data_IF_224421608318
#
_entry.id   IF_224421608318
#
_cell.length_a   1.000
_cell.length_b   1.000
_cell.length_c   1.000
_cell.angle_alpha   90.00
_cell.angle_beta   90.00
_cell.angle_gamma   90.00
#
_symmetry.space_group_name_H-M   'P 1'
#
loop_
_entity.id
_entity.type
_entity.pdbx_description
1 polymer ?
#
# COMPACT_ATOMS: atom_id res chain seq x y z
N UNK A 1 17.34 0.11 9.78
CA UNK A 1 17.04 1.23 9.84
C UNK A 1 15.95 1.57 9.98
N UNK A 2 15.38 1.83 11.52
CA UNK A 2 14.00 2.15 11.84
C UNK A 2 13.54 3.48 11.98
N UNK A 3 14.13 4.31 10.95
CA UNK A 3 14.58 5.78 11.11
C UNK A 3 13.24 5.97 9.89
N UNK A 4 12.85 5.01 9.48
CA UNK A 4 11.98 5.01 7.89
C UNK A 4 10.56 4.52 7.99
N UNK A 5 10.44 3.60 9.14
CA UNK A 5 9.40 2.61 9.50
C UNK A 5 8.31 3.71 9.38
N UNK A 6 8.12 5.15 9.80
CA UNK A 6 7.22 6.34 9.88
C UNK A 6 7.07 6.80 8.12
N UNK A 7 7.80 6.96 7.41
CA UNK A 7 7.96 7.31 5.88
C UNK A 7 6.62 5.89 5.23
N UNK A 8 7.08 4.58 5.32
CA UNK A 8 6.72 3.57 4.68
C UNK A 8 5.59 3.22 5.57
N UNK A 9 4.75 3.25 6.98
CA UNK A 9 3.79 3.20 7.84
C UNK A 9 2.96 3.98 7.74
N UNK A 10 2.90 5.12 7.01
CA UNK A 10 1.92 6.44 7.09
C UNK A 10 1.71 6.34 5.55
N UNK A 11 2.21 5.19 4.88
CA UNK A 11 1.89 5.21 3.38
C UNK A 11 0.75 3.69 3.46
N UNK A 12 0.96 3.01 4.23
CA UNK A 12 0.39 1.43 4.57
C UNK A 12 -1.05 1.73 5.58
N UNK A 13 -2.12 0.84 4.93
CA UNK A 13 -2.84 0.31 6.62
C UNK A 13 -3.19 -1.19 6.38
N UNK A 14 -3.54 -1.49 7.51
CA UNK A 14 -3.57 -2.90 7.75
C UNK A 14 -4.62 -3.30 6.83
N UNK A 15 -5.79 -2.65 6.31
CA UNK A 15 -6.41 -3.08 5.43
C UNK A 15 -6.23 -3.02 3.63
N UNK A 16 -4.53 -2.45 3.71
CA UNK A 16 -4.13 -2.61 2.49
C UNK A 16 -3.76 -4.25 2.23
N UNK A 17 -3.62 -4.81 3.04
CA UNK A 17 -3.03 -6.36 2.85
C UNK A 17 -4.15 -7.10 2.68
N UNK A 18 -4.47 -8.02 2.07
CA UNK A 18 -5.98 -8.82 1.79
C UNK A 18 -5.46 -10.10 2.39
N UNK A 19 -4.18 -10.25 2.45
CA UNK A 19 -3.37 -11.86 3.72
C UNK A 19 -3.56 -11.71 5.03
N UNK A 20 -4.35 -12.44 5.93
CA UNK A 20 -4.29 -11.81 7.29
C UNK A 20 -3.20 -12.20 7.72
N UNK A 21 -2.00 -13.28 7.56
CA UNK A 21 -0.65 -13.46 7.35
C UNK A 21 -0.07 -12.32 7.72
N UNK A 22 0.20 -11.71 6.30
CA UNK A 22 0.83 -10.85 6.29
C UNK A 22 0.25 -9.03 6.88
N UNK A 23 -1.14 -8.92 7.18
CA UNK A 23 -1.71 -7.57 7.67
C UNK A 23 -1.07 -8.39 9.36
N UNK A 24 -1.24 -9.30 9.78
CA UNK A 24 -0.76 -9.33 11.14
C UNK A 24 1.00 -9.34 11.47
N UNK A 25 1.32 -9.67 10.59
CA UNK A 25 3.19 -9.17 10.04
C UNK A 25 3.27 -7.88 10.42
N UNK A 26 2.45 -7.12 9.20
CA UNK A 26 2.50 -5.60 9.38
C UNK A 26 2.16 -5.01 10.73
N UNK A 27 0.96 -5.41 11.25
CA UNK A 27 0.79 -5.39 12.73
C UNK A 27 1.19 -5.06 13.85
N UNK A 28 2.16 -6.22 14.06
CA UNK A 28 3.80 -6.36 14.42
C UNK A 28 4.65 -5.85 14.62
N UNK A 29 5.04 -5.26 13.40
CA UNK A 29 6.05 -4.07 12.52
C UNK A 29 5.43 -2.26 13.03
N UNK A 30 4.24 -2.08 13.34
CA UNK A 30 4.17 -1.13 13.66
C UNK A 30 4.25 -1.10 15.25
N UNK A 31 3.75 -1.95 15.76
CA UNK A 31 3.72 -2.04 17.55
C UNK A 31 5.19 -2.24 17.67
N UNK A 32 6.40 -2.24 17.39
CA UNK A 32 7.30 -1.47 17.55
C UNK A 32 8.99 -2.49 17.72
N UNK A 33 8.76 -3.71 16.67
CA UNK A 33 10.00 -4.42 16.78
C UNK A 33 10.91 -3.89 15.76
N UNK A 34 12.55 -3.24 15.46
CA UNK A 34 12.76 -1.97 14.68
C UNK A 34 13.75 -3.40 13.94
N UNK A 35 13.96 -4.77 14.61
CA UNK A 35 15.10 -5.95 14.08
C UNK A 35 14.10 -6.80 13.66
N UNK A 36 15.02 -7.66 12.66
CA UNK A 36 14.34 -9.24 11.99
C UNK A 36 13.98 -9.92 12.71
N UNK A 37 15.53 -10.39 13.92
CA UNK A 37 14.65 -11.77 14.65
C UNK A 37 13.68 -11.09 16.02
N UNK A 38 13.77 -9.80 16.24
CA UNK A 38 12.65 -9.30 17.45
C UNK A 38 11.08 -9.35 16.49
N UNK A 39 11.26 -9.44 15.27
CA UNK A 39 10.03 -9.64 14.86
C UNK A 39 9.68 -11.11 14.48
N UNK A 40 10.78 -12.16 14.00
CA UNK A 40 10.24 -13.16 13.97
C UNK A 40 9.85 -14.25 15.20
N UNK A 41 10.48 -13.56 16.43
CA UNK A 41 10.49 -13.85 17.92
C UNK A 41 8.63 -13.82 18.20
N UNK A 42 8.23 -12.55 17.55
CA UNK A 42 6.82 -12.38 18.17
C UNK A 42 5.58 -12.71 17.34
N UNK A 43 6.48 -13.26 16.13
CA UNK A 43 5.48 -14.13 15.28
C UNK A 43 5.43 -15.75 15.16
N UNK A 44 4.36 -16.21 15.15
CA UNK A 44 4.12 -17.72 15.08
C UNK A 44 3.51 -18.17 13.59
N UNK A 45 3.79 -19.63 13.34
CA UNK A 45 3.21 -20.29 12.63
C UNK A 45 3.29 -20.20 10.95
N UNK A 46 2.63 -20.03 9.98
CA UNK A 46 2.84 -19.03 8.87
C UNK A 46 3.75 -17.64 8.93
N UNK A 47 3.46 -16.96 9.73
CA UNK A 47 4.29 -16.04 9.95
C UNK A 47 5.73 -16.27 9.86
N UNK A 48 6.09 -17.05 10.70
CA UNK A 48 7.36 -17.26 10.82
C UNK A 48 8.16 -17.93 9.54
N UNK A 49 7.55 -18.76 8.66
CA UNK A 49 7.72 -19.34 7.28
C UNK A 49 7.73 -18.36 6.61
N UNK A 50 7.10 -17.09 6.38
CA UNK A 50 7.14 -16.24 5.54
C UNK A 50 8.11 -15.37 5.77
N UNK A 51 8.45 -14.68 6.96
CA UNK A 51 9.64 -14.01 7.52
C UNK A 51 10.88 -14.68 7.16
N UNK A 52 11.19 -15.78 7.52
CA UNK A 52 12.29 -16.93 7.32
C UNK A 52 12.30 -16.83 5.66
N UNK A 53 11.63 -17.44 4.93
CA UNK A 53 11.49 -17.36 3.26
C UNK A 53 11.81 -15.77 2.72
N UNK A 54 12.01 -14.40 3.32
CA UNK A 54 12.06 -13.70 3.06
C UNK A 54 13.67 -13.30 3.38
N UNK A 55 13.93 -13.93 4.97
CA UNK A 55 15.63 -13.78 5.17
C UNK A 55 16.72 -14.62 4.67
N UNK A 56 16.16 -15.60 3.83
CA UNK A 56 16.98 -16.33 2.81
C UNK A 56 17.01 -16.03 1.21
N UNK A 57 16.06 -14.79 1.12
CA UNK A 57 16.03 -14.65 -0.38
C UNK A 57 16.91 -13.69 -0.84
N UNK A 58 17.85 -14.17 -1.58
CA UNK A 58 19.24 -13.64 -2.29
C UNK A 58 19.05 -12.28 -3.09
N UNK A 59 17.90 -11.90 -3.22
CA UNK A 59 16.81 -10.77 -4.11
C UNK A 59 17.18 -9.52 -3.22
N UNK A 60 17.94 -9.59 -2.16
CA UNK A 60 17.68 -7.87 -1.44
C UNK A 60 19.10 -7.19 -1.83
N UNK A 61 19.63 -7.72 -2.55
CA UNK A 61 20.85 -6.66 -2.97
C UNK A 61 21.31 -5.49 -2.50
N UNK A 62 20.05 -5.16 -2.94
CA UNK A 62 19.35 -3.11 -2.62
C UNK A 62 18.22 -3.18 -1.97
N UNK A 63 18.51 -3.27 -0.79
CA UNK A 63 17.13 -2.44 0.16
C UNK A 63 16.43 -1.31 0.03
N UNK A 64 17.71 -0.28 -1.17
CA UNK A 64 16.96 0.85 -0.64
C UNK A 64 16.22 0.87 -2.61
N UNK A 65 16.50 0.28 -2.99
CA UNK A 65 15.92 0.10 -4.78
C UNK A 65 14.64 -0.50 -4.31
N UNK A 66 14.59 -1.79 -3.73
CA UNK A 66 13.08 -2.71 -3.22
C UNK A 66 12.40 -2.03 -2.20
N UNK A 67 13.03 -1.46 -1.61
CA UNK A 67 11.80 -0.58 -1.04
C UNK A 67 11.26 0.88 -1.73
N UNK A 68 11.80 1.63 -2.87
CA UNK A 68 11.18 2.60 -3.85
C UNK A 68 10.37 2.03 -4.85
N UNK A 69 10.71 0.47 -5.23
CA UNK A 69 9.95 -0.20 -5.94
C UNK A 69 8.42 -1.21 -5.98
N UNK A 70 8.84 -1.28 -4.04
CA UNK A 70 7.49 -1.20 -3.15
C UNK A 70 6.92 0.00 -3.13
N UNK A 71 6.80 1.07 -2.62
CA UNK A 71 6.68 2.69 -2.45
C UNK A 71 5.76 2.89 -3.70
N UNK A 72 6.70 2.11 -4.69
CA UNK A 72 5.67 2.81 -6.33
C UNK A 72 4.41 1.97 -6.76
N UNK A 73 4.84 0.80 -6.40
CA UNK A 73 3.79 -0.58 -6.43
C UNK A 73 2.42 -0.41 -5.77
N UNK A 74 2.90 -0.21 -4.39
CA UNK A 74 1.65 0.25 -3.15
C UNK A 74 1.08 1.87 -3.87
N UNK A 75 1.69 2.99 -4.55
CA UNK A 75 1.35 3.88 -5.14
C UNK A 75 0.44 3.91 -6.41
N UNK A 76 0.57 3.03 -6.94
CA UNK A 76 0.12 2.42 -8.61
C UNK A 76 -1.02 1.62 -8.31
N UNK A 77 -0.99 0.64 -7.26
CA UNK A 77 -2.22 -0.19 -6.56
C UNK A 77 -3.36 1.01 -5.97
N UNK A 78 -2.50 1.90 -4.71
CA UNK A 78 -4.00 3.02 -4.72
C UNK A 78 -4.86 3.80 -5.71
N UNK A 79 -3.68 4.38 -6.43
CA UNK A 79 -4.27 4.83 -7.70
C UNK A 79 -5.42 4.24 -8.66
N UNK A 80 -5.14 2.36 -8.72
CA UNK A 80 -5.74 2.13 -9.29
C UNK A 80 -7.58 2.07 -8.85
N UNK A 81 -7.00 1.89 -7.01
CA UNK A 81 -8.66 1.78 -6.64
C UNK A 81 -9.43 3.29 -6.65
N UNK A 82 -8.57 4.38 -6.32
CA UNK A 82 -9.13 5.54 -6.09
C UNK A 82 -9.93 5.91 -7.62
N UNK A 83 -9.08 5.11 -8.92
CA UNK A 83 -9.81 5.45 -10.41
C UNK A 83 -10.93 4.55 -10.36
N UNK A 84 -11.15 3.16 -9.69
CA UNK A 84 -12.08 2.75 -9.66
C UNK A 84 -13.75 3.18 -9.18
N UNK A 85 -12.94 3.96 -7.52
CA UNK A 85 -14.31 4.22 -7.00
C UNK A 85 -14.46 5.47 -7.68
N UNK A 86 -14.00 6.33 -8.13
CA UNK A 86 -14.25 7.47 -8.84
C UNK A 86 -15.66 7.20 -10.03
N UNK A 87 -14.70 6.18 -10.96
CA UNK A 87 -15.70 5.85 -11.67
C UNK A 87 -17.31 5.33 -11.50
N UNK A 88 -17.37 4.64 -10.26
CA UNK A 88 -18.32 4.04 -9.67
C UNK A 88 -19.22 5.63 -9.30
N UNK A 89 -18.79 6.54 -8.72
CA UNK A 89 -19.53 7.70 -7.98
C UNK A 89 -19.79 8.81 -9.16
N UNK A 90 -18.76 8.43 -10.78
CA UNK A 90 -19.25 9.29 -11.95
C UNK A 90 -20.68 8.67 -12.18
N UNK A 91 -20.53 7.22 -12.54
CA UNK A 91 -21.64 6.77 -12.94
C UNK A 91 -23.56 7.04 -12.18
N UNK A 92 -23.20 7.08 -10.70
CA UNK A 92 -23.80 7.11 -9.69
C UNK A 92 -24.45 8.66 -9.45
N UNK A 93 -23.38 9.64 -9.89
CA UNK A 93 -23.58 10.86 -10.55
C UNK A 93 -24.76 11.61 -11.27
N UNK A 94 -23.79 10.54 -12.74
CA UNK A 94 -24.81 11.10 -13.79
C UNK A 94 -26.42 10.00 -13.81
N UNK A 95 -26.07 9.19 -13.36
CA UNK A 95 -27.54 8.26 -12.63
C UNK A 95 -28.79 9.61 -12.36
N UNK A 96 -28.28 10.17 -11.22
CA UNK A 96 -28.97 10.77 -10.59
C UNK A 96 -28.94 12.33 -11.25
N UNK A 97 -28.34 12.94 -12.51
CA UNK A 97 -28.51 13.70 -12.93
C UNK A 97 -27.80 14.93 -12.62
N UNK A 98 -27.22 14.83 -11.09
CA UNK A 98 -26.17 15.46 -10.47
C UNK A 98 -24.90 16.52 -11.43
N UNK A 99 -25.44 17.71 -12.08
CA UNK A 99 -24.38 17.51 -13.35
C UNK A 99 -23.25 18.39 -12.21
N UNK A 100 -23.46 19.17 -11.18
CA UNK A 100 -22.78 19.99 -9.89
C UNK A 100 -21.33 18.46 -9.18
N UNK A 101 -22.05 17.85 -8.57
CA UNK A 101 -20.98 16.50 -8.84
C UNK A 101 -20.66 15.54 -9.67
N UNK A 102 -21.11 15.59 -10.90
CA UNK A 102 -20.35 14.92 -12.02
C UNK A 102 -19.36 16.15 -12.76
N UNK A 103 -19.19 17.01 -12.82
CA UNK A 103 -18.25 18.06 -13.36
C UNK A 103 -17.16 18.00 -12.11
N UNK A 104 -17.12 18.12 -10.74
CA UNK A 104 -16.17 18.11 -9.89
C UNK A 104 -15.32 16.49 -9.64
N UNK A 105 -16.80 15.72 -9.82
CA UNK A 105 -16.05 14.08 -10.16
C UNK A 105 -15.19 13.61 -11.08
N UNK A 106 -15.47 14.56 -12.23
CA UNK A 106 -14.35 14.16 -13.53
C UNK A 106 -13.36 14.96 -13.76
N UNK A 107 -13.38 16.50 -12.78
CA UNK A 107 -12.36 16.64 -12.49
C UNK A 107 -11.09 16.76 -11.56
N UNK A 108 -11.40 15.78 -10.80
CA UNK A 108 -11.10 15.06 -9.92
C UNK A 108 -10.25 13.81 -10.14
N UNK A 109 -11.00 12.88 -10.85
CA UNK A 109 -10.60 11.65 -11.99
C UNK A 109 -9.41 12.33 -13.11
N UNK A 110 -9.74 13.78 -14.28
CA UNK A 110 -8.32 13.90 -14.74
C UNK A 110 -7.34 14.37 -14.20
N UNK A 111 -7.63 15.40 -12.61
CA UNK A 111 -5.80 15.40 -12.19
C UNK A 111 -5.88 14.33 -11.83
N UNK A 112 -6.43 13.24 -11.38
CA UNK A 112 -5.43 11.76 -11.10
C UNK A 112 -4.62 10.90 -12.17
N UNK A 113 -5.20 11.42 -13.22
CA UNK A 113 -4.64 10.91 -14.71
C UNK A 113 -3.18 11.51 -15.16
N UNK A 114 -3.17 12.71 -14.58
CA UNK A 114 -2.38 13.55 -14.97
C UNK A 114 -1.10 13.40 -14.21
N UNK A 115 -1.29 12.93 -12.35
CA UNK A 115 -0.59 12.76 -11.50
C UNK A 115 0.30 11.22 -11.82
N UNK A 116 0.07 10.54 -12.54
CA UNK A 116 0.63 9.45 -13.08
C UNK A 116 1.26 9.36 -14.34
N UNK A 117 1.58 10.66 -14.76
CA UNK A 117 2.18 10.86 -16.01
C UNK A 117 3.65 11.70 -15.99
N UNK A 118 3.88 11.75 -14.88
CA UNK A 118 5.37 12.77 -13.82
C UNK A 118 6.12 11.31 -13.06
N UNK A 119 6.29 10.27 -13.14
CA UNK A 119 7.16 9.41 -12.86
C UNK A 119 8.35 8.94 -14.04
#
# INVERSE_FOLDING_TARGET
MPERVKEISGTLSGDDFKDGTLRSIYRKIIEGPTDLNDLIMKCEGEEKDVLSGISLSPELEDPEKVLSDCIRWMNESKRGMLKRELQVKIKEAEAKKDLVLLKQLQTDFQKLLRTGKQQ
#
